data_IF_035896980498
#
_entry.id   IF_035896980498
#
_cell.length_a   1.000
_cell.length_b   1.000
_cell.length_c   1.000
_cell.angle_alpha   90.00
_cell.angle_beta   90.00
_cell.angle_gamma   90.00
#
_symmetry.space_group_name_H-M   'P 1'
#
loop_
_entity.id
_entity.type
_entity.pdbx_description
1 polymer ?
#
# COMPACT_ATOMS: atom_id res chain seq x y z
N UNK A 1 33.66 -4.60 -30.16
CA UNK A 1 33.14 -4.98 -29.93
C UNK A 1 33.31 -5.26 -28.23
N UNK A 2 33.47 -3.99 -27.80
CA UNK A 2 33.44 -3.79 -26.15
C UNK A 2 32.44 -4.45 -25.12
N UNK A 3 32.84 -5.85 -24.86
CA UNK A 3 31.80 -6.28 -23.46
C UNK A 3 31.80 -5.91 -22.38
N UNK A 4 30.79 -4.97 -22.27
CA UNK A 4 30.61 -4.30 -20.44
C UNK A 4 30.60 -4.99 -20.06
N UNK A 5 31.56 -5.79 -19.08
CA UNK A 5 31.87 -6.76 -18.16
C UNK A 5 30.86 -5.89 -16.87
N UNK A 6 29.79 -6.62 -16.82
CA UNK A 6 28.95 -6.30 -15.31
C UNK A 6 30.23 -6.51 -14.22
N UNK A 7 29.83 -4.96 -14.01
CA UNK A 7 31.26 -4.86 -12.79
C UNK A 7 30.29 -5.41 -11.55
N UNK A 8 30.43 -5.88 -10.67
CA UNK A 8 29.88 -6.32 -9.38
C UNK A 8 29.66 -5.10 -8.78
N UNK A 9 28.74 -4.87 -8.55
CA UNK A 9 28.50 -3.31 -7.61
C UNK A 9 29.00 -3.93 -6.75
N UNK A 10 29.58 -3.08 -5.49
CA UNK A 10 29.99 -3.74 -4.51
C UNK A 10 28.91 -3.57 -3.42
N UNK A 11 29.09 -4.46 -2.91
CA UNK A 11 27.96 -4.03 -1.53
C UNK A 11 28.36 -2.83 -0.79
N UNK A 12 29.36 -2.13 -0.69
CA UNK A 12 29.62 -0.79 -0.06
C UNK A 12 28.78 -0.03 -0.82
N UNK A 13 28.43 0.20 -2.48
CA UNK A 13 28.13 0.55 -2.43
C UNK A 13 26.24 0.38 -3.22
N UNK A 14 25.86 -0.80 -2.97
CA UNK A 14 24.42 -1.10 -2.59
C UNK A 14 24.08 -0.59 -1.19
N UNK A 15 24.55 -0.69 -0.26
CA UNK A 15 24.46 0.04 0.93
C UNK A 15 24.02 1.35 0.76
N UNK A 16 25.14 2.03 0.08
CA UNK A 16 24.55 3.36 0.44
C UNK A 16 23.91 4.12 -0.62
N UNK A 17 23.35 3.72 -1.93
CA UNK A 17 22.12 3.44 -2.32
C UNK A 17 20.94 3.33 -1.78
N UNK A 18 20.94 2.14 -1.12
CA UNK A 18 19.84 2.17 0.10
C UNK A 18 19.66 2.56 1.04
N UNK A 19 20.45 3.24 1.69
CA UNK A 19 20.41 4.74 2.69
C UNK A 19 20.13 5.91 1.67
N UNK A 20 20.69 5.83 0.89
CA UNK A 20 19.94 7.08 0.32
C UNK A 20 18.36 7.01 0.00
N UNK A 21 18.06 6.22 -0.45
CA UNK A 21 16.50 6.04 -0.62
C UNK A 21 15.89 5.82 0.32
N UNK A 22 16.13 4.97 1.32
CA UNK A 22 15.37 5.25 2.50
C UNK A 22 15.24 6.67 3.24
N UNK A 23 16.51 7.44 3.06
CA UNK A 23 16.42 8.42 3.21
C UNK A 23 15.26 9.74 2.10
N UNK A 24 15.65 9.86 1.09
CA UNK A 24 14.58 9.97 -0.19
C UNK A 24 13.44 9.92 0.24
N UNK A 25 13.09 8.88 0.20
CA UNK A 25 11.89 8.66 0.19
C UNK A 25 11.10 8.49 1.52
N UNK A 26 11.41 8.30 2.70
CA UNK A 26 10.99 8.32 4.13
C UNK A 26 9.83 8.19 4.30
N UNK A 27 9.01 9.71 3.78
CA UNK A 27 7.53 9.91 3.93
C UNK A 27 6.72 8.77 3.05
N UNK A 28 7.01 8.32 2.04
CA UNK A 28 6.67 7.46 1.11
C UNK A 28 6.71 5.94 1.40
N UNK A 29 7.64 5.39 1.52
CA UNK A 29 8.13 4.16 1.99
C UNK A 29 8.14 3.61 3.16
N UNK A 30 8.19 2.63 3.54
CA UNK A 30 8.82 1.56 5.00
C UNK A 30 10.02 2.06 4.69
N UNK A 31 10.51 2.45 6.52
CA UNK A 31 12.00 2.28 6.75
C UNK A 31 12.80 1.12 6.36
N UNK A 32 12.42 -0.10 6.83
CA UNK A 32 12.75 -1.09 7.30
C UNK A 32 12.21 -2.70 5.51
N UNK A 33 11.56 -1.64 4.98
CA UNK A 33 12.19 -2.15 3.22
C UNK A 33 13.24 -2.37 2.72
N UNK A 34 13.59 -3.83 2.22
CA UNK A 34 14.77 -4.33 2.02
C UNK A 34 15.26 -3.86 0.50
N UNK A 35 15.14 -2.94 0.28
CA UNK A 35 16.25 -2.24 -0.92
C UNK A 35 17.14 -2.75 -1.67
N UNK A 36 18.06 -3.54 -0.64
CA UNK A 36 19.16 -4.70 -1.67
C UNK A 36 18.64 -5.67 -1.98
N UNK A 37 17.78 -6.34 -1.35
CA UNK A 37 16.86 -7.22 -2.18
C UNK A 37 15.85 -7.03 -3.35
N UNK A 38 15.28 -6.27 -3.44
CA UNK A 38 14.13 -5.71 -3.98
C UNK A 38 15.30 -5.26 -5.74
N UNK A 39 16.18 -4.54 -5.51
CA UNK A 39 17.24 -4.09 -6.41
C UNK A 39 17.95 -5.25 -7.04
N UNK A 40 18.28 -6.45 -5.99
CA UNK A 40 19.02 -7.38 -6.69
C UNK A 40 18.09 -8.55 -7.46
N UNK A 41 16.95 -8.10 -7.34
CA UNK A 41 15.78 -9.07 -7.91
C UNK A 41 15.25 -7.83 -9.36
N UNK A 42 15.37 -6.97 -9.51
CA UNK A 42 14.41 -6.09 -10.75
C UNK A 42 14.88 -4.50 -10.69
N UNK A 43 16.31 -4.16 -11.09
CA UNK A 43 16.91 -2.77 -10.48
C UNK A 43 16.29 -1.94 -11.18
N UNK A 44 15.49 -2.24 -12.31
CA UNK A 44 14.87 -1.43 -13.25
C UNK A 44 13.77 -1.45 -12.77
N UNK A 45 13.39 -2.68 -12.27
CA UNK A 45 11.50 -2.14 -11.67
C UNK A 45 11.61 -1.49 -10.69
N UNK A 46 12.91 -1.18 -9.50
CA UNK A 46 12.75 -0.86 -8.29
C UNK A 46 12.54 0.84 -9.25
N UNK A 47 13.86 0.93 -10.08
CA UNK A 47 13.82 2.68 -10.34
C UNK A 47 12.66 2.96 -10.74
N UNK A 48 11.68 2.05 -11.41
CA UNK A 48 10.31 2.94 -12.39
C UNK A 48 9.02 2.92 -10.76
N UNK A 49 9.35 1.57 -9.76
CA UNK A 49 8.49 1.75 -8.79
C UNK A 49 8.87 3.12 -7.78
N UNK A 50 9.71 3.49 -7.73
CA UNK A 50 10.52 4.54 -6.65
C UNK A 50 10.00 5.92 -7.76
N UNK A 51 9.74 6.33 -8.92
CA UNK A 51 9.52 6.66 -9.70
C UNK A 51 8.55 7.20 -9.72
N UNK A 52 7.44 6.07 -9.67
CA UNK A 52 6.23 5.97 -9.45
C UNK A 52 5.55 6.35 -8.10
N UNK A 53 6.14 5.92 -7.00
CA UNK A 53 6.00 6.68 -5.88
C UNK A 53 6.23 8.28 -5.54
N UNK A 54 7.64 8.44 -6.18
CA UNK A 54 7.72 10.06 -6.04
C UNK A 54 7.12 11.26 -6.68
N UNK A 55 6.08 10.62 -7.41
CA UNK A 55 5.26 11.01 -7.93
C UNK A 55 3.98 12.00 -7.14
N UNK A 56 3.81 13.39 -7.15
CA UNK A 56 2.62 14.10 -6.49
C UNK A 56 1.47 14.13 -7.46
N UNK A 57 1.45 13.58 -8.69
CA UNK A 57 0.26 13.36 -9.37
C UNK A 57 -0.67 12.52 -8.69
N UNK A 58 -1.85 12.55 -8.01
CA UNK A 58 -2.78 11.40 -7.34
C UNK A 58 -3.48 10.61 -8.44
N UNK A 59 -3.31 10.90 -9.85
CA UNK A 59 -3.88 10.33 -11.07
C UNK A 59 -2.96 9.50 -11.81
N UNK A 60 -1.71 9.22 -11.52
CA UNK A 60 -0.78 8.41 -12.34
C UNK A 60 -1.04 6.85 -11.89
N UNK A 61 -1.61 6.64 -12.70
CA UNK A 61 -1.87 4.70 -12.22
C UNK A 61 -0.85 4.47 -13.31
N UNK A 62 -0.21 3.36 -13.10
CA UNK A 62 1.01 2.37 -13.81
C UNK A 62 1.28 2.67 -14.95
N UNK A 63 1.80 3.07 -16.08
CA UNK A 63 1.62 3.36 -17.30
C UNK A 63 1.21 1.82 -17.80
N UNK A 64 0.70 1.13 -18.81
CA UNK A 64 0.28 -0.13 -19.56
C UNK A 64 1.96 -0.76 -19.88
N UNK A 65 2.86 0.58 -20.52
CA UNK A 65 3.46 -0.24 -21.31
C UNK A 65 4.84 -0.58 -20.31
N UNK A 66 4.97 0.40 -18.73
CA UNK A 66 5.50 -0.41 -17.70
C UNK A 66 5.05 -1.87 -17.17
N UNK A 67 3.72 -1.82 -17.07
CA UNK A 67 3.31 -3.28 -16.79
C UNK A 67 3.88 -4.36 -18.03
N UNK A 68 3.62 -3.81 -19.01
CA UNK A 68 4.40 -4.90 -20.01
C UNK A 68 5.74 -5.10 -20.15
N UNK A 69 6.71 -4.56 -19.94
CA UNK A 69 7.98 -4.59 -19.68
C UNK A 69 8.31 -4.63 -18.44
N UNK A 70 7.88 -4.74 -17.07
CA UNK A 70 8.17 -4.81 -15.71
C UNK A 70 7.26 -5.27 -15.10
N UNK A 71 6.32 -5.92 -15.13
CA UNK A 71 5.49 -6.63 -14.31
C UNK A 71 5.75 -6.78 -12.67
N UNK A 72 6.57 -6.72 -12.32
CA UNK A 72 7.32 -6.79 -11.19
C UNK A 72 6.56 -5.51 -10.09
N UNK A 73 6.70 -4.68 -11.12
CA UNK A 73 6.35 -2.99 -10.77
C UNK A 73 5.53 -2.83 -9.67
N UNK A 74 4.56 -3.09 -9.38
CA UNK A 74 3.62 -3.31 -8.58
C UNK A 74 3.43 -3.90 -7.14
N UNK A 75 4.13 -4.92 -7.84
CA UNK A 75 4.65 -5.85 -6.24
C UNK A 75 5.86 -5.60 -5.73
N UNK A 76 6.90 -4.64 -6.34
CA UNK A 76 7.41 -3.90 -5.40
C UNK A 76 7.08 -2.80 -5.02
N UNK A 77 5.99 -1.83 -5.50
CA UNK A 77 5.55 -0.64 -4.83
C UNK A 77 4.64 -1.29 -3.50
N UNK A 78 4.29 -2.36 -3.85
CA UNK A 78 3.28 -2.87 -2.56
C UNK A 78 4.03 -3.21 -1.59
N UNK A 79 5.48 -4.18 -1.82
CA UNK A 79 6.51 -4.33 -0.71
C UNK A 79 7.07 -3.16 -0.55
N UNK A 80 7.63 -2.24 -0.99
CA UNK A 80 7.76 -0.77 -0.19
C UNK A 80 6.77 -0.03 -0.19
N UNK A 81 5.37 0.05 0.05
CA UNK A 81 4.67 0.96 0.32
C UNK A 81 3.28 0.54 1.18
N UNK A 82 3.54 -0.81 1.24
CA UNK A 82 1.53 -1.48 1.82
C UNK A 82 2.75 -3.09 2.80
N UNK A 83 3.97 -2.55 2.79
CA UNK A 83 4.42 -3.79 3.72
C UNK A 83 5.05 -3.65 5.16
N UNK A 84 3.97 -3.68 5.83
CA UNK A 84 4.07 -3.58 7.61
C UNK A 84 5.39 -4.02 8.10
N UNK A 85 5.85 -2.79 8.91
CA UNK A 85 7.24 -3.92 9.63
C UNK A 85 6.49 -4.20 11.37
N UNK A 86 7.58 -5.04 11.29
CA UNK A 86 7.39 -5.38 12.81
C UNK A 86 7.89 -4.30 14.21
N UNK A 87 8.75 -3.33 14.05
CA UNK A 87 9.48 -2.69 14.82
C UNK A 87 8.29 -1.19 14.80
N UNK A 88 7.11 -1.29 13.87
CA UNK A 88 6.38 -0.30 13.70
C UNK A 88 6.83 1.13 13.19
N UNK A 89 7.52 1.75 12.36
CA UNK A 89 8.37 2.83 11.95
C UNK A 89 7.24 4.02 11.21
N UNK A 90 7.34 5.16 12.04
CA UNK A 90 6.72 6.29 11.10
C UNK A 90 5.83 6.23 10.29
N UNK A 91 6.37 5.88 8.72
CA UNK A 91 5.66 5.67 7.91
C UNK A 91 4.62 4.49 8.00
N UNK A 92 4.64 3.59 8.38
CA UNK A 92 3.21 2.41 8.96
C UNK A 92 3.03 2.77 9.76
N UNK A 93 3.00 3.24 10.72
CA UNK A 93 2.59 4.13 11.97
C UNK A 93 1.04 4.73 11.33
N UNK A 94 1.54 5.52 10.38
CA UNK A 94 0.76 6.67 9.52
C UNK A 94 0.17 6.54 8.83
N UNK A 95 0.11 5.36 8.20
CA UNK A 95 -0.13 4.98 6.50
C UNK A 95 -0.52 3.81 6.89
N UNK A 96 -0.21 2.62 7.44
CA UNK A 96 -0.71 0.90 7.55
C UNK A 96 -1.41 0.66 8.99
N UNK A 97 -1.72 1.77 9.89
CA UNK A 97 -2.26 1.36 10.92
C UNK A 97 -3.94 1.57 11.03
N UNK A 98 -5.03 0.66 11.09
CA UNK A 98 -6.14 1.24 10.62
C UNK A 98 -6.92 1.86 11.72
N UNK A 99 -6.38 1.73 13.04
CA UNK A 99 -6.93 2.72 13.97
C UNK A 99 -6.50 3.85 13.30
N UNK A 100 -5.18 4.51 13.61
CA UNK A 100 -4.84 5.94 13.09
C UNK A 100 -5.41 6.02 11.90
N UNK A 101 -5.74 5.80 10.80
CA UNK A 101 -6.61 5.78 9.75
C UNK A 101 -7.90 6.09 9.74
N UNK A 102 -8.83 5.16 10.65
CA UNK A 102 -9.85 5.72 11.05
C UNK A 102 -10.42 6.69 11.81
N UNK A 103 -9.39 6.97 12.89
CA UNK A 103 -9.69 8.39 13.32
C UNK A 103 -9.39 9.94 12.62
N UNK A 104 -8.45 9.55 11.61
CA UNK A 104 -7.90 10.53 10.43
C UNK A 104 -8.93 10.74 9.46
N UNK A 105 -9.81 9.65 8.75
CA UNK A 105 -10.25 9.38 7.90
C UNK A 105 -11.93 9.77 8.45
N UNK A 106 -12.13 9.34 9.09
CA UNK A 106 -13.73 9.29 9.22
C UNK A 106 -14.36 9.82 11.15
N UNK A 107 -12.76 9.79 11.83
CA UNK A 107 -13.58 10.78 12.83
C UNK A 107 -13.99 10.20 13.96
N UNK A 108 -13.77 8.40 14.26
CA UNK A 108 -13.86 7.46 14.80
C UNK A 108 -12.98 7.16 15.66
N UNK A 109 -12.72 7.11 17.51
CA UNK A 109 -11.64 6.72 17.52
C UNK A 109 -11.90 5.33 18.39
N UNK A 110 -13.26 4.13 17.59
CA UNK A 110 -12.97 2.71 18.10
C UNK A 110 -13.91 2.23 16.44
N UNK A 111 -13.39 0.98 16.19
CA UNK A 111 -14.18 0.07 15.48
C UNK A 111 -15.37 -0.54 16.60
N UNK A 112 -16.69 -0.60 15.74
CA UNK A 112 -17.60 -0.92 16.31
C UNK A 112 -17.71 -2.86 16.46
N UNK A 113 -17.96 -2.92 18.19
CA UNK A 113 -17.87 -4.85 17.85
C UNK A 113 -19.55 -5.08 18.16
N UNK A 114 -19.57 -6.16 17.80
CA UNK A 114 -20.80 -7.23 17.83
C UNK A 114 -20.96 -8.60 18.78
N UNK A 115 -21.63 -8.33 19.71
CA UNK A 115 -22.21 -9.13 20.67
C UNK A 115 -20.42 -9.23 21.20
N UNK A 116 -19.65 -8.80 22.01
CA UNK A 116 -18.20 -8.60 22.29
C UNK A 116 -16.99 -8.72 21.11
N UNK A 117 -17.25 -9.35 20.42
CA UNK A 117 -16.16 -9.48 18.74
C UNK A 117 -15.83 -8.36 18.20
N UNK A 118 -14.89 -8.01 17.99
CA UNK A 118 -14.16 -6.71 16.95
C UNK A 118 -14.36 -7.38 15.67
N UNK A 119 -15.49 -7.51 14.67
CA UNK A 119 -15.94 -8.01 13.74
C UNK A 119 -15.39 -7.28 12.40
N UNK A 120 -15.96 -5.91 12.71
CA UNK A 120 -15.33 -4.53 11.81
C UNK A 120 -14.17 -4.47 11.76
N UNK A 121 -13.03 -4.50 12.90
CA UNK A 121 -11.75 -4.21 12.66
C UNK A 121 -10.77 -5.41 12.16
N UNK A 122 -11.72 -6.70 12.25
CA UNK A 122 -10.79 -7.76 11.56
C UNK A 122 -11.13 -8.08 10.74
N UNK A 123 -12.68 -7.64 9.60
CA UNK A 123 -12.99 -7.36 8.54
C UNK A 123 -11.86 -6.19 7.65
N UNK A 124 -11.83 -4.94 8.53
CA UNK A 124 -11.11 -3.91 8.11
C UNK A 124 -9.01 -4.35 8.02
N UNK A 125 -8.83 -4.44 8.99
CA UNK A 125 -7.55 -5.23 8.46
C UNK A 125 -7.70 -6.93 7.78
N UNK A 126 -8.65 -7.22 7.89
CA UNK A 126 -8.15 -8.49 6.18
C UNK A 126 -7.73 -8.05 5.29
N UNK A 127 -9.03 -6.96 4.70
CA UNK A 127 -9.18 -6.19 3.89
C UNK A 127 -7.48 -5.29 3.42
N UNK A 128 -7.25 -4.52 4.66
CA UNK A 128 -5.69 -3.90 4.46
C UNK A 128 -4.97 -5.25 3.97
N UNK A 129 -4.94 -6.34 4.95
CA UNK A 129 -4.10 -7.28 4.35
C UNK A 129 -4.13 -7.92 3.10
N UNK A 130 -4.96 -7.91 1.98
CA UNK A 130 -5.18 -7.89 1.11
C UNK A 130 -5.76 -9.30 1.15
N UNK A 131 -6.42 -10.34 2.18
CA UNK A 131 -6.71 -11.15 2.17
C UNK A 131 -8.57 -10.80 1.88
N UNK A 132 -8.91 -11.84 1.00
CA UNK A 132 -10.16 -12.75 0.63
C UNK A 132 -11.08 -12.38 1.82
N UNK A 133 -12.71 -11.97 1.83
CA UNK A 133 -13.02 -12.26 3.26
C UNK A 133 -14.81 -11.96 2.67
N UNK A 134 -15.69 -12.93 3.28
CA UNK A 134 -16.93 -12.38 3.38
C UNK A 134 -17.12 -11.78 4.90
N UNK A 135 -17.75 -10.69 4.69
CA UNK A 135 -18.30 -9.77 6.40
C UNK A 135 -19.84 -9.94 5.75
N UNK A 136 -20.33 -10.45 6.95
CA UNK A 136 -21.77 -10.60 7.44
C UNK A 136 -22.12 -9.59 8.66
N UNK A 137 -22.89 -8.43 8.33
CA UNK A 137 -23.30 -7.67 9.48
C UNK A 137 -24.49 -7.35 9.51
N UNK A 138 -25.14 -7.20 10.51
CA UNK A 138 -26.86 -6.67 10.48
C UNK A 138 -26.76 -5.54 10.06
N UNK A 139 -27.75 -4.73 9.50
CA UNK A 139 -28.39 -4.10 8.88
C UNK A 139 -28.11 -2.68 9.41
N UNK A 140 -27.71 -1.51 9.07
CA UNK A 140 -26.72 -0.61 10.11
C UNK A 140 -25.61 -0.96 10.95
N UNK A 141 -25.16 -1.70 10.36
CA UNK A 141 -23.83 -2.39 11.34
C UNK A 141 -22.94 -1.93 10.68
N UNK A 142 -22.64 -0.66 10.04
CA UNK A 142 -21.49 0.25 9.43
C UNK A 142 -20.52 -0.67 8.47
N UNK A 143 -21.27 -1.85 8.18
CA UNK A 143 -20.18 -2.52 6.25
C UNK A 143 -20.03 -1.75 6.13
N UNK A 144 -20.09 -0.19 5.54
CA UNK A 144 -19.36 0.34 4.45
C UNK A 144 -17.96 0.94 5.13
N UNK A 145 -17.89 0.84 6.25
CA UNK A 145 -16.65 1.21 6.94
C UNK A 145 -15.30 0.03 6.32
N UNK A 146 -16.01 -1.30 6.46
CA UNK A 146 -14.81 -2.26 6.01
C UNK A 146 -14.57 -2.17 4.70
N UNK A 147 -14.81 -1.70 3.99
CA UNK A 147 -14.25 -1.72 2.36
C UNK A 147 -13.94 0.03 2.58
N UNK A 148 -14.64 1.42 3.10
CA UNK A 148 -14.62 2.28 2.43
C UNK A 148 -12.80 2.72 3.12
N UNK A 149 -12.46 2.12 4.40
CA UNK A 149 -11.45 2.68 5.37
C UNK A 149 -10.09 2.02 4.51
N UNK A 150 -9.94 0.40 3.75
CA UNK A 150 -8.60 -0.05 3.49
C UNK A 150 -8.80 0.76 1.79
N UNK A 151 -10.03 0.85 1.19
CA UNK A 151 -9.86 1.79 -0.02
C UNK A 151 -8.89 2.78 -0.12
N UNK A 152 -9.39 3.77 0.96
CA UNK A 152 -8.85 5.22 1.37
C UNK A 152 -7.46 5.48 1.63
N UNK A 153 -7.04 3.96 2.27
CA UNK A 153 -5.44 3.97 2.71
C UNK A 153 -5.02 2.96 1.23
N UNK A 154 -5.30 2.79 0.70
CA UNK A 154 -4.93 1.96 -0.44
C UNK A 154 -4.43 3.18 -1.22
N UNK A 155 -5.64 3.87 -1.61
CA UNK A 155 -5.34 5.09 -2.83
C UNK A 155 -4.32 5.88 -2.00
N UNK A 156 -3.63 5.95 -0.81
CA UNK A 156 -2.91 6.71 -0.14
C UNK A 156 -1.69 6.45 -0.39
N UNK A 157 -1.95 5.28 -0.64
CA UNK A 157 -0.23 4.00 -0.75
C UNK A 157 0.50 3.33 -1.83
N UNK A 158 -0.97 3.26 -2.78
CA UNK A 158 -0.99 2.00 -3.78
C UNK A 158 -1.11 3.22 -5.41
N UNK A 159 -2.14 4.09 -4.89
CA UNK A 159 -2.68 4.84 -6.10
C UNK A 159 -3.67 3.66 -6.90
N UNK A 160 -3.87 2.64 -6.23
CA UNK A 160 -4.34 2.02 -6.55
C UNK A 160 -6.23 2.16 -7.09
N UNK A 161 -6.78 1.74 -8.31
CA UNK A 161 -8.39 1.92 -8.38
C UNK A 161 -9.13 0.51 -7.35
N UNK A 162 -10.13 0.95 -6.70
CA UNK A 162 -10.69 0.26 -6.13
C UNK A 162 -11.96 0.58 -6.56
N UNK A 163 -12.92 -0.73 -6.93
CA UNK A 163 -14.21 -0.96 -7.13
C UNK A 163 -15.17 -1.63 -6.59
N UNK A 164 -16.22 -0.85 -5.95
CA UNK A 164 -17.54 -0.91 -5.26
C UNK A 164 -18.62 -1.66 -6.24
N UNK A 165 -18.79 -2.99 -6.06
CA UNK A 165 -20.33 -3.55 -6.71
C UNK A 165 -21.32 -3.47 -5.83
N UNK A 166 -22.33 -2.59 -6.59
CA UNK A 166 -24.12 -2.57 -5.80
C UNK A 166 -24.88 -3.01 -6.56
N UNK A 167 -25.82 -3.95 -6.04
CA UNK A 167 -26.92 -4.21 -6.61
C UNK A 167 -27.82 -3.33 -6.63
N UNK A 168 -28.06 -2.20 -5.83
CA UNK A 168 -28.60 -1.20 -5.68
C UNK A 168 -28.21 0.60 -5.86
N UNK A 169 -28.91 1.45 -6.53
CA UNK A 169 -28.79 2.46 -7.04
C UNK A 169 -28.72 3.70 -5.51
N UNK A 170 -29.42 3.56 -4.75
CA UNK A 170 -29.77 4.03 -3.33
C UNK A 170 -28.15 4.12 -2.69
N UNK A 171 -27.99 2.96 -3.02
CA UNK A 171 -26.40 2.34 -1.97
C UNK A 171 -24.75 3.29 -2.44
N UNK A 172 -25.40 3.31 -4.12
CA UNK A 172 -24.05 3.76 -4.84
C UNK A 172 -23.73 5.23 -4.72
N UNK A 173 -25.11 6.13 -4.24
CA UNK A 173 -25.40 7.33 -4.47
C UNK A 173 -24.80 8.37 -2.90
N UNK A 174 -25.51 7.17 -1.93
CA UNK A 174 -24.27 7.62 -0.54
C UNK A 174 -22.98 7.24 -0.76
N UNK A 175 -22.11 6.68 -1.21
CA UNK A 175 -20.99 6.52 -1.22
C UNK A 175 -20.09 7.14 -1.99
N UNK A 176 -20.62 8.28 -3.01
CA UNK A 176 -20.01 9.55 -3.76
C UNK A 176 -19.43 10.84 -3.05
#
# INVERSE_FOLDING_TARGET
TDTISADTISDHAIIEVSEYILSEYKNHICAHADIPALAAQSPCGLAYALALIGTDDYQSVTPGWVLCHYPEVEHIIYMLCHTQCTDGCEYCNRMLDIHHNLKQLFGYDAFRTYDGEPLQEQASQAAVDGKSLLAIFPTGGGKSLTFQLPALMDGRTLHGLNVVISPLQSVMKDQV
#
